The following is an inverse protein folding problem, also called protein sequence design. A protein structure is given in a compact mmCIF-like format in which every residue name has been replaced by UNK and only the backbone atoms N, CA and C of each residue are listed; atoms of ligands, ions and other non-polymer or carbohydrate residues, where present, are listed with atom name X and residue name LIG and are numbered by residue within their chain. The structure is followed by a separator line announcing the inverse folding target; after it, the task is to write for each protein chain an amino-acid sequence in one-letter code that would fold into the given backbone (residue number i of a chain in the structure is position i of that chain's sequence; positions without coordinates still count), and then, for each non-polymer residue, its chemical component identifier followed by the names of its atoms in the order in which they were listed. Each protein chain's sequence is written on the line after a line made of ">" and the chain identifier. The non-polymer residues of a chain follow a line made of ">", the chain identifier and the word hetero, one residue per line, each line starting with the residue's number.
data_IF_446333918041
#
_entry.id   IF_446333918041
#
_cell.length_a   1.000
_cell.length_b   1.000
_cell.length_c   1.000
_cell.angle_alpha   90.00
_cell.angle_beta   90.00
_cell.angle_gamma   90.00
#
_symmetry.space_group_name_H-M   'P 1'
#
loop_
_entity.id
_entity.type
_entity.pdbx_description
1 polymer ?
#
# COMPACT_ATOMS: atom_id res chain seq x y z
N UNK A 1 25.18 -6.99 2.09
CA UNK A 1 24.03 -7.21 3.12
C UNK A 1 23.81 -8.05 3.53
N UNK A 2 23.51 -9.03 4.76
CA UNK A 2 23.62 -10.25 4.95
C UNK A 2 21.77 -10.77 4.91
N UNK A 3 21.67 -12.03 3.99
CA UNK A 3 20.26 -12.52 3.56
C UNK A 3 19.92 -12.72 4.53
N UNK A 4 18.45 -12.55 5.11
CA UNK A 4 17.78 -12.80 6.62
C UNK A 4 17.68 -14.69 6.28
N UNK A 5 18.02 -15.49 7.58
CA UNK A 5 17.54 -16.96 7.41
C UNK A 5 16.11 -16.99 7.28
N UNK A 6 15.67 -18.14 6.60
CA UNK A 6 14.56 -18.69 6.51
C UNK A 6 14.03 -20.05 7.19
N UNK A 7 13.02 -20.19 7.07
CA UNK A 7 12.59 -21.25 7.74
C UNK A 7 11.56 -22.28 6.96
N UNK A 8 11.40 -23.20 6.56
CA UNK A 8 10.81 -24.20 5.44
C UNK A 8 9.66 -24.77 6.17
N UNK A 9 8.73 -24.86 5.87
CA UNK A 9 7.79 -26.17 6.76
C UNK A 9 7.30 -26.94 5.41
N UNK A 10 7.89 -28.16 5.83
CA UNK A 10 6.69 -29.11 4.63
C UNK A 10 6.19 -29.99 4.89
N UNK A 11 4.61 -29.73 4.52
CA UNK A 11 3.66 -30.48 4.95
C UNK A 11 3.57 -32.35 4.70
N UNK A 12 3.94 -31.95 2.89
CA UNK A 12 4.27 -33.37 2.21
C UNK A 12 5.21 -33.27 2.04
N UNK A 13 5.47 -34.24 1.47
CA UNK A 13 7.38 -34.44 0.96
C UNK A 13 7.81 -36.06 1.62
N UNK A 14 8.81 -36.06 1.07
CA UNK A 14 9.94 -37.17 1.14
C UNK A 14 10.39 -36.91 3.03
N UNK A 15 10.40 -35.79 3.80
CA UNK A 15 10.46 -35.19 4.57
C UNK A 15 9.67 -34.39 5.28
N UNK A 16 8.53 -34.39 5.50
CA UNK A 16 7.85 -33.47 6.49
C UNK A 16 8.07 -32.79 8.05
N UNK A 17 8.42 -31.50 8.32
CA UNK A 17 9.19 -30.84 8.87
C UNK A 17 9.47 -29.75 8.65
N UNK A 18 10.20 -29.09 9.57
CA UNK A 18 10.75 -27.52 9.93
C UNK A 18 12.33 -28.07 9.68
N UNK A 19 12.54 -27.20 8.01
CA UNK A 19 14.19 -26.86 7.80
C UNK A 19 14.59 -25.80 7.72
N UNK A 20 15.64 -25.15 8.72
CA UNK A 20 16.55 -24.37 8.64
C UNK A 20 17.22 -23.80 7.27
N UNK A 21 16.98 -24.55 6.18
CA UNK A 21 17.79 -24.37 5.00
C UNK A 21 17.31 -24.61 3.96
N UNK A 22 17.74 -24.24 2.84
CA UNK A 22 16.81 -24.65 1.54
C UNK A 22 17.19 -25.84 1.08
N UNK A 23 18.57 -26.33 1.30
CA UNK A 23 18.75 -26.87 1.00
C UNK A 23 18.62 -28.52 1.59
N UNK A 24 18.19 -28.23 2.98
CA UNK A 24 17.17 -29.35 3.44
C UNK A 24 15.66 -29.52 2.97
N UNK A 25 15.41 -28.14 3.03
CA UNK A 25 14.04 -28.31 2.46
C UNK A 25 13.86 -29.02 1.19
N UNK A 26 14.78 -28.83 -0.18
CA UNK A 26 14.44 -29.03 -1.24
C UNK A 26 14.91 -31.03 -1.24
N UNK A 27 15.87 -31.07 -0.74
CA UNK A 27 15.54 -32.76 -0.01
C UNK A 27 14.54 -33.46 0.29
N UNK A 28 14.09 -32.54 1.11
CA UNK A 28 12.78 -33.26 1.78
C UNK A 28 11.50 -33.30 0.65
N UNK A 29 11.71 -32.12 -0.60
CA UNK A 29 10.23 -32.41 -1.72
C UNK A 29 10.95 -32.40 -2.95
N UNK A 30 12.18 -32.86 -3.55
CA UNK A 30 12.75 -33.10 -4.49
C UNK A 30 12.02 -34.59 -4.74
N UNK A 31 11.66 -34.85 -6.32
CA UNK A 31 11.15 -35.74 -7.12
C UNK A 31 9.83 -36.28 -5.96
N UNK A 32 9.36 -35.65 -5.56
CA UNK A 32 7.36 -36.36 -4.62
C UNK A 32 6.94 -34.69 -5.05
N UNK A 33 5.59 -36.15 -6.16
CA UNK A 33 4.79 -35.20 -6.79
C UNK A 33 3.41 -34.92 -5.44
N UNK A 34 3.26 -33.28 -5.54
CA UNK A 34 2.42 -32.74 -4.92
C UNK A 34 2.87 -32.55 -3.55
N UNK A 35 4.53 -32.17 -3.18
CA UNK A 35 4.76 -31.35 -2.43
C UNK A 35 4.10 -30.44 -1.91
N UNK A 36 3.80 -30.16 -0.26
CA UNK A 36 3.32 -29.05 0.33
C UNK A 36 4.14 -28.40 0.89
N UNK A 37 4.78 -27.26 0.49
CA UNK A 37 5.86 -26.78 1.42
C UNK A 37 5.95 -25.06 1.29
N UNK A 38 6.30 -23.82 2.53
CA UNK A 38 6.25 -22.90 2.21
C UNK A 38 7.48 -21.82 3.02
N UNK A 39 8.24 -21.10 3.25
CA UNK A 39 8.71 -19.96 3.56
C UNK A 39 8.44 -19.41 4.69
N UNK A 40 8.99 -19.00 5.53
CA UNK A 40 8.72 -18.43 6.95
C UNK A 40 9.88 -17.56 7.50
N UNK A 41 9.54 -16.18 8.13
CA UNK A 41 10.73 -15.61 8.37
C UNK A 41 11.10 -15.85 10.04
N UNK A 42 10.73 -16.66 10.21
CA UNK A 42 10.80 -16.84 11.73
C UNK A 42 10.47 -18.47 12.46
N UNK A 43 10.90 -19.37 12.93
CA UNK A 43 10.84 -20.06 13.45
C UNK A 43 9.55 -20.29 14.68
N UNK A 44 9.40 -19.46 15.31
CA UNK A 44 7.43 -19.08 15.43
C UNK A 44 6.46 -19.69 14.36
N UNK A 45 7.08 -19.13 13.52
CA UNK A 45 5.96 -18.65 12.56
C UNK A 45 5.88 -20.29 11.29
N UNK A 46 6.84 -20.39 11.56
CA UNK A 46 6.56 -22.13 11.25
C UNK A 46 6.54 -23.14 11.96
N UNK A 47 7.15 -22.82 13.09
CA UNK A 47 5.96 -23.82 14.13
C UNK A 47 4.27 -23.76 14.01
N UNK A 48 4.38 -22.40 13.98
CA UNK A 48 2.92 -22.17 14.40
C UNK A 48 2.03 -22.85 12.64
N UNK A 49 2.75 -22.70 11.66
CA UNK A 49 2.41 -22.87 10.53
C UNK A 49 2.14 -24.84 10.21
N UNK A 50 3.43 -25.43 10.29
CA UNK A 50 3.37 -26.87 10.81
C UNK A 50 2.42 -27.51 11.52
N UNK A 51 1.98 -26.66 12.65
CA UNK A 51 0.61 -27.37 13.81
C UNK A 51 -0.87 -27.11 12.80
N UNK A 52 -0.66 -26.37 11.69
CA UNK A 52 -1.48 -26.04 10.97
C UNK A 52 -1.64 -26.66 9.33
N UNK A 53 -2.96 -26.16 8.96
CA UNK A 53 -2.95 -27.08 7.69
C UNK A 53 -2.05 -26.42 6.23
N UNK A 54 -2.21 -27.15 5.49
CA UNK A 54 -1.05 -26.04 4.14
C UNK A 54 -1.90 -25.26 3.36
N UNK A 55 -3.37 -25.76 3.01
CA UNK A 55 -4.50 -24.72 2.75
C UNK A 55 -4.49 -24.02 3.11
N UNK A 56 -4.56 -23.20 4.29
CA UNK A 56 -4.50 -22.34 5.15
C UNK A 56 -3.33 -21.21 4.58
N UNK A 57 -1.66 -21.85 3.63
CA UNK A 57 -0.75 -21.18 3.17
C UNK A 57 -1.23 -20.67 2.41
N UNK A 58 -1.36 -21.72 0.95
CA UNK A 58 -1.68 -22.62 -0.29
C UNK A 58 -2.15 -20.90 -0.87
N UNK A 59 -1.65 -20.51 -2.09
CA UNK A 59 -2.04 -19.33 -2.93
C UNK A 59 -1.42 -17.69 -1.78
N UNK A 60 -1.38 -18.09 -0.69
CA UNK A 60 -1.41 -17.01 -0.11
C UNK A 60 0.15 -16.27 -0.35
N UNK A 61 0.50 -15.30 -1.22
CA UNK A 61 1.49 -14.41 -1.01
C UNK A 61 2.07 -13.67 -0.11
N UNK A 62 3.38 -13.77 -0.08
CA UNK A 62 4.36 -13.05 1.00
C UNK A 62 4.02 -11.87 1.72
N UNK A 63 3.03 -11.75 2.47
CA UNK A 63 2.50 -10.91 3.40
C UNK A 63 1.23 -10.37 4.06
N UNK A 64 0.60 -11.81 4.43
CA UNK A 64 -0.61 -11.85 5.26
C UNK A 64 0.05 -11.58 6.37
N UNK A 65 -0.32 -10.70 7.38
CA UNK A 65 -0.96 -10.27 8.56
C UNK A 65 0.72 -10.56 9.64
N UNK A 66 1.51 -9.64 9.73
CA UNK A 66 2.91 -9.90 10.54
C UNK A 66 2.35 -9.16 11.82
N UNK A 67 1.01 -9.07 12.08
CA UNK A 67 0.74 -7.96 13.03
C UNK A 67 -0.23 -9.14 14.64
N UNK A 68 0.35 -8.66 15.10
CA UNK A 68 0.44 -9.05 16.50
C UNK A 68 -1.31 -8.54 17.07
N UNK A 69 -2.34 -9.89 17.51
CA UNK A 69 -3.72 -9.83 18.17
C UNK A 69 -3.68 -8.29 18.80
N UNK A 70 -2.21 -7.80 20.01
CA UNK A 70 -2.31 -7.13 20.35
C UNK A 70 -2.32 -5.43 19.33
N UNK A 71 -1.36 -5.27 18.78
CA UNK A 71 -0.75 -4.68 17.54
C UNK A 71 -2.25 -4.43 16.84
N UNK A 72 -3.32 -4.97 16.24
CA UNK A 72 -4.27 -5.02 15.57
C UNK A 72 -5.60 -4.17 16.50
N UNK A 73 -5.19 -4.68 18.01
CA UNK A 73 -6.12 -3.45 18.68
C UNK A 73 -5.40 -2.30 18.99
N UNK A 74 -4.81 -2.10 18.51
CA UNK A 74 -3.92 -0.50 19.31
C UNK A 74 -4.22 0.32 17.62
N UNK A 75 -4.66 -0.46 16.77
CA UNK A 75 -4.45 0.51 15.04
C UNK A 75 -6.12 -0.01 15.16
N UNK A 76 -7.13 -0.63 15.66
CA UNK A 76 -8.29 -0.48 15.90
C UNK A 76 -8.82 -0.70 14.10
N UNK A 77 -10.27 -0.26 13.82
CA UNK A 77 -10.85 -0.13 13.12
C UNK A 77 -11.08 0.88 12.24
N UNK A 78 -10.98 1.27 10.81
CA UNK A 78 -10.74 2.31 10.09
C UNK A 78 -12.18 2.74 10.46
N UNK A 79 -11.95 4.88 10.59
CA UNK A 79 -13.09 5.30 10.39
C UNK A 79 -13.93 5.52 8.68
N UNK A 80 -14.87 5.54 8.94
CA UNK A 80 -15.67 5.05 7.55
C UNK A 80 -16.10 6.91 7.16
N UNK A 81 -15.97 7.24 8.46
CA UNK A 81 -16.50 8.45 8.30
C UNK A 81 -15.62 9.63 7.25
N UNK A 82 -15.06 9.13 6.20
CA UNK A 82 -13.44 9.61 5.40
C UNK A 82 -13.82 9.55 3.91
N UNK A 83 -12.83 10.07 3.29
CA UNK A 83 -12.92 9.50 1.85
C UNK A 83 -11.37 9.27 2.34
N UNK A 84 -10.62 8.29 1.43
CA UNK A 84 -9.68 7.23 0.23
C UNK A 84 -8.90 7.83 -0.38
N UNK A 85 -7.86 8.14 -0.62
CA UNK A 85 -7.10 8.91 -1.81
C UNK A 85 -5.63 8.08 -2.24
N UNK A 86 -5.78 7.50 -3.75
CA UNK A 86 -4.52 7.15 -4.26
C UNK A 86 -4.32 7.07 -5.09
N UNK A 87 -2.54 6.87 -5.79
CA UNK A 87 -2.19 7.36 -6.92
C UNK A 87 -2.00 5.78 -7.89
N UNK A 88 -1.94 5.28 -9.23
CA UNK A 88 -1.21 4.74 -10.05
C UNK A 88 -0.37 4.87 -10.76
N UNK A 89 0.91 4.64 -11.41
CA UNK A 89 1.47 4.86 -12.19
C UNK A 89 2.17 3.93 -12.93
N UNK A 90 1.66 3.51 -14.38
CA UNK A 90 2.50 2.56 -15.06
C UNK A 90 3.43 2.43 -15.87
N UNK A 91 4.66 2.30 -15.30
CA UNK A 91 5.76 2.86 -15.00
C UNK A 91 6.53 4.17 -14.07
N UNK A 92 7.45 4.48 -13.59
CA UNK A 92 7.49 5.77 -12.63
C UNK A 92 9.22 6.35 -12.92
N UNK A 93 9.46 7.36 -13.70
CA UNK A 93 7.90 7.39 -14.17
C UNK A 93 7.04 6.92 -15.37
N UNK A 94 6.01 7.33 -15.47
CA UNK A 94 5.33 6.48 -16.57
C UNK A 94 3.67 7.08 -16.62
N UNK A 95 2.48 6.85 -17.33
CA UNK A 95 1.11 7.33 -17.01
C UNK A 95 0.49 7.25 -15.86
N UNK A 96 0.35 8.15 -15.18
CA UNK A 96 -0.19 8.42 -13.97
C UNK A 96 -1.40 8.80 -13.49
N UNK A 97 -2.28 8.05 -13.27
CA UNK A 97 -3.74 8.61 -12.66
C UNK A 97 -3.88 8.50 -10.77
N UNK A 98 -4.71 9.42 -10.70
CA UNK A 98 -5.08 9.49 -9.04
C UNK A 98 -6.74 9.97 -9.11
N UNK A 99 -6.83 9.53 -7.66
CA UNK A 99 -8.61 9.10 -7.45
C UNK A 99 -8.89 9.57 -5.71
N UNK A 100 -9.93 10.01 -5.38
CA UNK A 100 -10.42 9.46 -4.38
C UNK A 100 -11.96 8.70 -4.26
N UNK A 101 -12.12 8.04 -3.54
CA UNK A 101 -13.33 7.31 -3.02
C UNK A 101 -13.96 7.89 -1.24
N UNK A 102 -15.14 7.36 -1.57
CA UNK A 102 -15.75 7.10 0.39
C UNK A 102 -15.31 5.50 0.64
N UNK A 103 -14.22 5.63 1.80
CA UNK A 103 -14.06 5.06 2.46
C UNK A 103 -14.78 3.43 2.66
N UNK A 104 -16.30 3.94 2.91
CA UNK A 104 -16.71 2.63 2.88
C UNK A 104 -17.53 2.17 1.72
N UNK A 105 -18.17 3.14 0.63
CA UNK A 105 -18.87 2.34 -0.26
C UNK A 105 -17.97 2.13 -1.66
N UNK A 106 -16.60 2.75 -1.48
CA UNK A 106 -15.94 2.75 -2.47
C UNK A 106 -16.10 3.60 -3.93
N UNK A 107 -17.32 4.84 -3.73
CA UNK A 107 -17.74 5.23 -4.38
C UNK A 107 -16.94 6.12 -5.08
N UNK A 108 -16.31 6.65 -6.08
CA UNK A 108 -15.51 7.36 -7.25
C UNK A 108 -16.47 9.18 -6.52
N UNK A 109 -15.13 9.71 -5.63
CA UNK A 109 -16.16 10.95 -5.83
C UNK A 109 -15.20 11.65 -6.74
N UNK A 110 -14.03 11.71 -6.89
CA UNK A 110 -13.13 12.78 -8.01
C UNK A 110 -12.26 11.32 -8.78
N UNK A 111 -11.75 11.83 -9.83
CA UNK A 111 -10.46 10.59 -10.74
C UNK A 111 -9.44 12.30 -11.66
N UNK A 112 -8.33 11.98 -11.31
CA UNK A 112 -7.75 12.73 -12.65
C UNK A 112 -6.34 11.92 -13.22
N UNK A 113 -5.91 12.48 -14.59
CA UNK A 113 -5.27 11.59 -15.54
C UNK A 113 -6.21 10.81 -16.76
N UNK A 114 -5.62 10.05 -17.12
CA UNK A 114 -4.16 9.60 -16.90
C UNK A 114 -3.42 10.77 -17.69
N UNK A 115 -2.38 11.21 -16.54
CA UNK A 115 -1.36 12.28 -17.35
C UNK A 115 -0.05 11.49 -18.29
N UNK A 116 0.55 11.81 -19.23
CA UNK A 116 1.19 11.02 -20.01
C UNK A 116 2.64 11.09 -19.30
N UNK A 117 2.86 11.34 -18.33
CA UNK A 117 3.96 11.40 -17.52
C UNK A 117 4.22 11.89 -16.14
N UNK A 118 4.10 10.88 -15.25
CA UNK A 118 4.36 11.03 -13.68
C UNK A 118 4.75 10.24 -13.20
N UNK A 119 5.22 10.46 -11.48
CA UNK A 119 5.37 9.50 -10.59
C UNK A 119 4.52 8.98 -9.73
N UNK A 120 4.47 8.05 -9.47
CA UNK A 120 3.45 7.28 -8.20
C UNK A 120 3.88 8.83 -6.96
N UNK A 121 4.63 8.65 -6.58
CA UNK A 121 4.30 10.06 -5.67
C UNK A 121 3.76 11.74 -5.87
N UNK A 122 4.32 11.50 -7.03
CA UNK A 122 3.45 12.83 -7.12
C UNK A 122 1.86 12.81 -7.51
N UNK A 123 1.48 12.04 -8.06
CA UNK A 123 0.29 10.97 -8.06
C UNK A 123 -0.74 11.26 -6.64
N UNK A 124 -0.04 10.73 -5.33
CA UNK A 124 0.16 10.73 -4.37
C UNK A 124 -0.33 11.65 -3.81
N UNK A 125 0.63 12.90 -4.03
CA UNK A 125 0.47 13.89 -3.52
C UNK A 125 -0.28 14.96 -4.05
N UNK A 126 -0.84 14.84 -5.53
CA UNK A 126 -1.76 15.71 -6.19
C UNK A 126 -3.06 15.03 -5.65
N UNK A 127 -3.69 13.94 -5.35
CA UNK A 127 -4.65 13.06 -4.73
C UNK A 127 -4.94 13.62 -3.49
N UNK A 128 -4.58 13.74 -2.45
CA UNK A 128 -3.99 14.39 -1.39
C UNK A 128 -4.16 15.98 -1.06
N UNK A 129 -3.72 16.09 -1.82
CA UNK A 129 -4.53 17.78 -1.91
C UNK A 129 -5.59 17.61 -2.75
N UNK A 130 -5.79 17.39 -3.80
CA UNK A 130 -7.25 17.84 -4.21
C UNK A 130 -8.72 17.24 -3.32
N UNK A 131 -8.03 15.86 -2.36
CA UNK A 131 -9.00 15.47 -1.29
C UNK A 131 -9.64 16.76 -0.15
N UNK A 132 -8.30 17.43 0.17
CA UNK A 132 -8.32 18.42 1.07
C UNK A 132 -9.13 19.68 0.05
N UNK A 133 -8.71 19.55 -0.57
CA UNK A 133 -9.75 21.08 -1.40
C UNK A 133 -11.35 20.75 -1.57
N UNK A 134 -11.54 19.34 -2.18
CA UNK A 134 -12.71 19.02 -2.58
C UNK A 134 -13.61 18.70 -0.73
N UNK A 135 -13.02 18.37 0.16
CA UNK A 135 -13.46 18.54 1.48
C UNK A 135 -14.17 19.73 1.95
N UNK A 136 -13.31 21.01 1.65
CA UNK A 136 -12.93 22.26 1.97
C UNK A 136 -14.23 22.45 1.47
N UNK A 137 -14.17 22.85 -0.35
CA UNK A 137 -15.26 23.18 -0.49
C UNK A 137 -16.73 22.75 -0.12
N UNK A 138 -17.14 21.58 -0.06
CA UNK A 138 -17.97 21.07 0.98
C UNK A 138 -18.52 21.40 2.40
N UNK A 139 -17.47 22.04 2.90
CA UNK A 139 -17.06 22.29 4.32
C UNK A 139 -17.54 20.89 4.79
N UNK A 140 -17.37 19.78 4.64
CA UNK A 140 -17.32 18.63 4.57
C UNK A 140 -16.37 18.32 6.06
N UNK A 141 -16.53 17.38 7.46
CA UNK A 141 -16.52 17.65 8.73
C UNK A 141 -15.10 15.81 8.43
N UNK A 142 -15.53 15.22 6.89
CA UNK A 142 -14.75 13.45 7.34
C UNK A 142 -13.60 13.80 7.35
N UNK A 143 -12.55 12.84 7.34
CA UNK A 143 -11.11 12.98 7.74
C UNK A 143 -10.86 12.47 5.79
N UNK A 144 -9.40 12.19 5.96
CA UNK A 144 -8.81 11.76 4.86
C UNK A 144 -7.31 10.77 4.67
N UNK A 145 -7.92 9.55 3.98
CA UNK A 145 -6.84 8.64 4.62
C UNK A 145 -5.43 8.37 3.18
N UNK A 146 -4.86 8.32 3.53
CA UNK A 146 -4.10 8.37 2.15
C UNK A 146 -3.03 7.15 2.58
N UNK A 147 -2.48 6.21 1.82
CA UNK A 147 -1.39 4.88 2.70
C UNK A 147 -0.26 5.87 2.16
N UNK A 148 0.10 7.08 1.49
CA UNK A 148 1.83 7.39 1.10
C UNK A 148 2.07 8.76 2.72
N UNK A 149 3.15 7.48 2.70
CA UNK A 149 3.90 8.52 3.79
C UNK A 149 4.70 9.69 2.85
N UNK A 150 4.66 9.71 2.04
CA UNK A 150 5.83 10.70 1.16
C UNK A 150 4.69 11.86 0.72
N UNK A 151 3.68 11.54 0.59
CA UNK A 151 2.52 12.48 0.15
C UNK A 151 1.95 13.63 1.35
N UNK A 152 1.82 12.71 2.35
CA UNK A 152 1.54 13.41 3.91
C UNK A 152 2.52 14.15 3.80
N UNK A 153 4.09 13.87 4.04
CA UNK A 153 5.22 14.57 4.29
C UNK A 153 5.15 16.29 3.39
N UNK A 154 4.95 15.88 2.07
CA UNK A 154 5.27 16.63 0.89
C UNK A 154 3.61 17.81 1.08
N UNK A 155 2.50 17.61 1.58
CA UNK A 155 1.53 17.90 1.87
C UNK A 155 1.75 19.11 3.23
N UNK A 156 2.39 18.24 4.57
CA UNK A 156 3.08 19.60 5.67
C UNK A 156 3.56 20.27 5.07
N UNK A 157 4.44 19.88 3.96
CA UNK A 157 5.59 20.91 3.62
C UNK A 157 4.98 22.08 2.89
N UNK A 158 3.91 21.65 2.48
CA UNK A 158 3.25 22.65 1.62
C UNK A 158 4.44 22.71 -0.04
N UNK A 159 5.10 21.63 -0.28
CA UNK A 159 6.16 21.08 -1.43
C UNK A 159 5.75 19.87 -1.95
N UNK A 160 5.47 19.73 -3.36
CA UNK A 160 6.03 18.27 -4.08
C UNK A 160 7.41 18.75 -4.38
N UNK A 161 8.37 17.65 -3.36
CA UNK A 161 9.76 17.60 -3.50
C UNK A 161 9.84 16.49 -3.97
N UNK A 162 9.62 16.70 -5.75
CA UNK A 162 9.68 15.62 -6.92
C UNK A 162 11.08 15.54 -7.49
N UNK A 163 11.98 14.64 -8.17
CA UNK A 163 13.21 15.14 -8.94
C UNK A 163 12.47 14.85 -10.47
N UNK A 164 11.23 14.42 -10.09
CA UNK A 164 11.19 14.30 -12.04
C UNK A 164 11.20 15.93 -12.52
N UNK A 165 12.68 15.91 -13.72
CA UNK A 165 12.13 17.61 -14.51
C UNK A 165 10.88 17.48 -15.24
N UNK A 166 10.20 19.06 -15.35
CA UNK A 166 9.60 19.34 -16.32
C UNK A 166 9.48 18.78 -17.87
N UNK A 167 9.04 18.51 -18.76
CA UNK A 167 9.31 18.39 -20.14
C UNK A 167 7.82 18.22 -20.62
N UNK A 168 7.36 18.44 -22.00
CA UNK A 168 6.60 18.98 -22.74
C UNK A 168 5.34 17.38 -22.44
N UNK A 169 5.68 16.20 -21.79
CA UNK A 169 5.01 15.28 -21.71
C UNK A 169 4.39 15.53 -20.17
N UNK A 170 5.08 15.92 -19.22
CA UNK A 170 4.47 16.72 -17.95
C UNK A 170 3.73 17.72 -17.37
N UNK A 171 3.70 18.68 -18.71
CA UNK A 171 4.13 19.94 -18.21
C UNK A 171 2.58 20.13 -17.99
N UNK A 172 1.62 19.69 -17.96
CA UNK A 172 -0.08 19.70 -17.24
C UNK A 172 0.06 19.36 -16.29
N UNK A 173 0.66 17.89 -15.89
CA UNK A 173 0.74 17.27 -15.02
C UNK A 173 2.04 18.61 -13.56
N UNK A 174 2.50 18.87 -14.43
CA UNK A 174 3.35 19.73 -13.14
C UNK A 174 3.07 21.62 -12.77
N UNK A 175 1.94 21.91 -13.88
CA UNK A 175 1.17 22.83 -14.08
C UNK A 175 -0.04 22.24 -12.64
N UNK A 176 -0.37 21.53 -12.37
CA UNK A 176 -1.26 20.59 -11.22
C UNK A 176 -0.71 20.98 -9.64
N UNK A 177 0.73 20.34 -10.16
CA UNK A 177 1.85 20.40 -9.28
C UNK A 177 1.41 22.23 -8.38
N UNK A 178 1.73 22.77 -9.31
CA UNK A 178 2.18 24.18 -9.06
C UNK A 178 0.90 24.62 -8.62
N UNK A 179 -0.25 24.58 -9.10
CA UNK A 179 -1.69 24.57 -8.32
C UNK A 179 -1.96 24.22 -7.02
N UNK A 180 -1.41 23.32 -6.98
CA UNK A 180 -1.49 22.28 -5.59
C UNK A 180 -0.63 22.69 -4.48
N UNK A 181 0.46 23.16 -4.88
CA UNK A 181 1.49 23.95 -3.85
C UNK A 181 0.40 25.30 -3.72
N UNK A 182 0.28 26.12 -4.29
CA UNK A 182 -0.38 27.73 -4.46
C UNK A 182 -1.56 27.06 -3.28
N UNK A 183 -2.37 26.39 -3.81
CA UNK A 183 -3.70 25.66 -3.15
C UNK A 183 -3.07 25.69 -1.80
N UNK A 184 -1.91 25.40 -0.84
CA UNK A 184 -1.59 24.57 0.26
C UNK A 184 -1.13 26.07 0.76
N UNK A 185 -0.20 26.91 0.22
CA UNK A 185 -0.40 27.99 0.65
C UNK A 185 -1.00 29.22 1.42
N UNK A 186 -1.90 29.25 0.09
CA UNK A 186 -2.94 30.13 0.44
C UNK A 186 -4.74 29.63 1.11
N UNK A 187 -4.91 28.42 1.61
CA UNK A 187 -5.95 27.89 2.34
C UNK A 187 -5.34 27.48 3.13
N UNK A 188 -6.50 27.49 4.19
CA UNK A 188 -6.11 26.56 5.78
C UNK A 188 -6.90 25.44 6.22
N UNK A 189 -6.96 24.47 6.36
CA UNK A 189 -7.96 23.19 6.22
C UNK A 189 -7.94 22.63 8.07
N UNK A 190 -8.36 22.07 8.71
CA UNK A 190 -8.25 21.45 9.61
C UNK A 190 -8.67 19.98 9.30
N UNK A 191 -9.20 19.29 8.36
CA UNK A 191 -9.28 18.36 7.94
C UNK A 191 -7.94 16.79 8.37
N UNK A 192 -8.54 16.10 9.20
CA UNK A 192 -7.53 15.15 9.75
C UNK A 192 -6.70 14.17 8.56
N UNK A 193 -5.73 14.56 8.44
CA UNK A 193 -4.83 13.83 7.52
C UNK A 193 -4.27 12.43 8.15
N UNK A 194 -4.94 11.33 7.61
CA UNK A 194 -4.78 9.69 8.62
C UNK A 194 -3.23 9.03 7.44
N UNK A 195 -2.67 8.21 8.36
CA UNK A 195 -1.99 6.64 7.11
C UNK A 195 -3.40 5.72 7.51
N UNK A 196 -3.07 4.81 5.92
CA UNK A 196 -4.30 3.71 6.05
C UNK A 196 -2.84 2.59 6.65
N UNK A 197 -3.29 1.60 7.65
CA UNK A 197 -2.70 1.02 8.07
C UNK A 197 -2.85 -0.49 6.81
N UNK A 198 -2.58 0.02 5.57
CA UNK A 198 -2.37 -1.20 4.82
C UNK A 198 -2.31 -2.73 5.50
N UNK A 199 -1.24 -2.52 6.22
CA UNK A 199 -0.89 -4.09 6.98
C UNK A 199 -2.26 -4.55 7.61
N UNK A 200 -2.77 -3.97 8.52
CA UNK A 200 -3.93 -4.03 9.04
C UNK A 200 -5.49 -4.23 8.13
N UNK A 201 -5.35 -3.71 7.39
CA UNK A 201 -6.80 -3.43 6.78
C UNK A 201 -6.62 -3.70 5.45
N UNK A 202 -5.47 -3.81 4.74
CA UNK A 202 -5.53 -4.50 3.48
C UNK A 202 -5.45 -3.28 2.69
N UNK A 203 -5.58 -3.48 1.35
CA UNK A 203 -5.15 -2.07 0.56
C UNK A 203 -6.43 -0.99 0.60
N UNK A 204 -5.64 0.34 0.07
CA UNK A 204 -6.65 1.32 0.66
C UNK A 204 -7.76 1.16 -0.43
N UNK A 205 -9.11 1.61 0.10
CA UNK A 205 -10.49 1.58 -0.85
C UNK A 205 -10.01 2.53 -2.17
N UNK A 206 -9.50 3.49 -2.35
CA UNK A 206 -8.79 4.06 -3.29
C UNK A 206 -7.73 3.08 -4.59
N UNK A 207 -7.69 2.13 -4.80
CA UNK A 207 -6.39 1.49 -4.54
C UNK A 207 -6.95 1.14 -6.22
N UNK A 208 -6.23 1.23 -7.36
CA UNK A 208 -6.61 1.26 -8.76
C UNK A 208 -6.65 -0.60 -8.87
N UNK A 209 -6.21 -1.61 -8.08
CA UNK A 209 -6.09 -3.14 -8.50
C UNK A 209 -4.96 -3.36 -9.61
N UNK A 210 -4.39 -2.59 -9.77
CA UNK A 210 -3.12 -3.15 -10.57
C UNK A 210 -1.68 -3.16 -9.93
N UNK A 211 -1.19 -4.63 -9.72
CA UNK A 211 -0.26 -5.46 -9.06
C UNK A 211 0.06 -6.09 -10.00
#
# INVERSE_FOLDING_TARGET
>A
MAKKAKFYVVWKGKQPGIHKTWAACKKAIEGYKGAEYKSFESFAMAQKAFNGNYEDFKGKKKGETTLSPAELLKIGQPNYHSISVDAASSGNPGVMEYQGVDTKTGKKLFKQGPFPQGTNNIGEFLALVHGLAFLKERGSDRIIYTDSRTAMSWVRKKKCNTKLTENEKNKEMFHLVRRAEAWLKSNTYNTPIVKWETKAWGEIPADFGRK
#
